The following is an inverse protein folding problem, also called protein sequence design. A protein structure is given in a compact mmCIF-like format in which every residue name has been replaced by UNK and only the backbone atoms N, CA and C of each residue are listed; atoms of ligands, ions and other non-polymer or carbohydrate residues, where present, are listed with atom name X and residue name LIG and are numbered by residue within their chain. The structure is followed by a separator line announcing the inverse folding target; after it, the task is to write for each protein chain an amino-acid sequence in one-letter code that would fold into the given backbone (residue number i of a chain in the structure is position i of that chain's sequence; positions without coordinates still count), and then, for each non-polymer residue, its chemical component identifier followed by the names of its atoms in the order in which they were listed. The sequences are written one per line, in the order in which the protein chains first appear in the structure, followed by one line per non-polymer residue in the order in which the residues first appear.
data_IF_066358544671
#
_entry.id   IF_066358544671
#
_cell.length_a   1.000
_cell.length_b   1.000
_cell.length_c   1.000
_cell.angle_alpha   90.00
_cell.angle_beta   90.00
_cell.angle_gamma   90.00
#
_symmetry.space_group_name_H-M   'P 1'
#
loop_
_entity.id
_entity.type
_entity.pdbx_description
1 polymer ?
#
# COMPACT_ATOMS: atom_id res chain seq x y z
N UNK A 1 -18.79 3.84 -17.48
CA UNK A 1 -18.44 4.59 -16.20
C UNK A 1 -18.13 3.36 -15.84
N UNK A 2 -16.72 3.37 -15.08
CA UNK A 2 -15.64 2.52 -14.12
C UNK A 2 -15.51 2.70 -12.55
N UNK A 3 -15.40 1.47 -12.36
CA UNK A 3 -14.51 1.80 -10.74
C UNK A 3 -12.82 1.61 -11.04
N UNK A 4 -12.01 2.48 -10.25
CA UNK A 4 -10.94 3.05 -10.87
C UNK A 4 -10.48 3.18 -9.05
N UNK A 5 -9.20 1.92 -9.03
CA UNK A 5 -8.58 2.15 -7.93
C UNK A 5 -7.28 2.58 -8.16
N UNK A 6 -6.84 4.23 -7.68
CA UNK A 6 -5.69 4.21 -7.81
C UNK A 6 -4.39 4.43 -6.76
N UNK A 7 -3.29 4.20 -6.68
CA UNK A 7 -2.37 4.30 -6.08
C UNK A 7 -1.87 5.27 -5.60
N UNK A 8 -1.26 5.68 -4.99
CA UNK A 8 -0.80 7.18 -4.29
C UNK A 8 1.07 7.43 -5.05
N UNK A 9 1.64 6.54 -4.14
CA UNK A 9 3.35 6.51 -4.24
C UNK A 9 3.09 6.45 -5.93
N UNK A 10 3.92 6.99 -6.16
CA UNK A 10 4.29 6.63 -8.26
C UNK A 10 3.64 6.99 -9.19
N UNK A 11 2.30 7.35 -8.57
CA UNK A 11 1.29 7.82 -9.05
C UNK A 11 0.88 9.45 -9.51
N UNK A 12 0.87 9.48 -8.10
CA UNK A 12 0.36 11.34 -7.99
C UNK A 12 1.64 11.96 -7.66
N UNK A 13 2.70 11.87 -6.71
CA UNK A 13 4.15 12.11 -6.22
C UNK A 13 4.63 11.20 -6.41
N UNK A 14 5.82 11.29 -6.31
CA UNK A 14 7.49 10.92 -5.87
C UNK A 14 8.48 11.78 -4.66
N UNK A 15 8.14 10.95 -3.51
CA UNK A 15 8.58 11.56 -2.52
C UNK A 15 7.82 13.12 -2.28
N UNK A 16 7.11 12.77 -2.24
CA UNK A 16 6.68 14.02 -1.96
C UNK A 16 6.53 15.16 -3.20
N UNK A 17 7.20 15.03 -4.11
CA UNK A 17 7.14 15.51 -5.18
C UNK A 17 5.86 15.56 -6.19
N UNK A 18 5.11 16.45 -6.61
CA UNK A 18 3.48 16.14 -7.54
C UNK A 18 4.02 16.10 -8.51
N UNK A 19 3.72 14.27 -9.32
CA UNK A 19 3.23 14.09 -10.47
C UNK A 19 2.68 15.20 -11.45
N UNK A 20 3.01 15.69 -12.30
CA UNK A 20 1.80 17.20 -13.43
C UNK A 20 0.93 16.51 -13.81
N UNK A 21 -0.28 17.05 -14.26
CA UNK A 21 -1.58 16.57 -14.28
C UNK A 21 -2.34 15.81 -13.71
N UNK A 22 -1.64 15.22 -12.23
CA UNK A 22 -2.49 14.03 -11.83
C UNK A 22 -3.92 14.62 -10.96
N UNK A 23 -3.57 16.13 -10.56
CA UNK A 23 -4.68 16.69 -10.00
C UNK A 23 -6.46 17.13 -11.22
N UNK A 24 -5.84 17.27 -12.52
CA UNK A 24 -6.47 17.49 -13.46
C UNK A 24 -7.02 16.01 -13.64
N UNK A 25 -6.29 15.25 -14.00
CA UNK A 25 -6.83 13.79 -14.29
C UNK A 25 -7.66 13.04 -13.23
N UNK A 26 -7.81 13.53 -12.15
CA UNK A 26 -8.90 13.02 -10.80
C UNK A 26 -10.14 14.03 -11.22
N UNK A 27 -9.92 15.35 -11.42
CA UNK A 27 -10.77 16.06 -11.82
C UNK A 27 -11.68 15.62 -13.31
N UNK A 28 -11.10 14.99 -14.54
CA UNK A 28 -11.92 14.46 -15.58
C UNK A 28 -12.48 13.42 -15.33
N UNK A 29 -11.57 12.65 -14.12
CA UNK A 29 -12.49 11.09 -14.12
C UNK A 29 -13.67 11.24 -13.50
N UNK A 30 -13.67 12.44 -12.49
CA UNK A 30 -14.90 12.33 -11.75
C UNK A 30 -16.01 12.58 -12.54
N UNK A 31 -15.29 14.29 -13.50
CA UNK A 31 -16.59 14.52 -14.28
C UNK A 31 -17.22 13.43 -15.46
N UNK A 32 -16.51 12.33 -15.56
CA UNK A 32 -16.52 11.79 -16.66
C UNK A 32 -17.75 10.12 -15.60
N UNK A 33 -17.71 10.67 -14.56
CA UNK A 33 -18.62 10.28 -13.83
C UNK A 33 -18.19 8.39 -12.78
N UNK A 34 -16.75 8.49 -13.25
CA UNK A 34 -16.18 7.15 -12.59
C UNK A 34 -16.38 7.25 -10.85
N UNK A 35 -15.78 6.25 -10.40
CA UNK A 35 -15.90 6.00 -9.07
C UNK A 35 -14.62 5.83 -8.58
N UNK A 36 -14.20 6.77 -7.69
CA UNK A 36 -12.72 6.73 -7.35
C UNK A 36 -12.40 6.26 -6.15
N UNK A 37 -11.61 5.35 -5.72
CA UNK A 37 -10.81 5.04 -4.35
C UNK A 37 -8.97 5.11 -4.72
N UNK A 38 -8.80 5.75 -3.72
CA UNK A 38 -6.99 6.01 -3.74
C UNK A 38 -6.62 4.92 -2.63
N UNK A 39 -5.49 4.08 -2.80
CA UNK A 39 -5.06 2.68 -2.23
C UNK A 39 -4.00 3.29 -2.17
N UNK A 40 -3.25 2.72 -0.78
CA UNK A 40 -1.50 2.93 -1.00
C UNK A 40 -1.22 2.20 0.37
N UNK A 41 0.13 1.47 0.25
CA UNK A 41 0.73 0.49 1.27
C UNK A 41 1.60 1.35 2.07
N UNK A 42 1.85 2.77 1.86
CA UNK A 42 2.03 3.76 2.96
C UNK A 42 1.44 2.97 4.49
N UNK A 43 2.59 3.34 4.89
CA UNK A 43 2.30 2.54 6.28
C UNK A 43 3.35 3.29 7.75
N UNK A 44 3.78 4.88 6.97
CA UNK A 44 4.81 5.53 7.70
C UNK A 44 4.28 7.20 8.64
N UNK A 45 2.83 7.23 7.62
CA UNK A 45 2.02 8.67 8.23
C UNK A 45 0.52 7.95 8.29
N UNK A 46 -0.10 8.71 8.42
CA UNK A 46 -1.32 8.78 9.58
C UNK A 46 -2.12 8.92 7.79
N UNK A 47 -3.57 8.18 7.85
CA UNK A 47 -4.44 8.64 6.96
C UNK A 47 -4.64 9.80 6.94
N UNK A 48 -4.94 10.74 7.79
CA UNK A 48 -5.39 12.18 7.86
C UNK A 48 -4.49 12.65 7.01
N UNK A 49 -3.37 12.93 7.43
CA UNK A 49 -1.78 13.71 6.88
C UNK A 49 -1.81 13.22 5.34
N UNK A 50 -1.79 12.02 4.66
CA UNK A 50 -1.65 11.59 3.68
C UNK A 50 -2.79 12.39 2.80
N UNK A 51 -4.06 12.28 3.35
CA UNK A 51 -5.34 12.64 2.66
C UNK A 51 -5.35 14.59 2.75
N UNK A 52 -4.50 15.21 3.49
CA UNK A 52 -3.80 16.70 3.38
C UNK A 52 -3.10 16.91 2.62
N UNK A 53 -1.73 16.07 2.62
CA UNK A 53 -0.68 15.67 1.72
C UNK A 53 -1.03 16.08 0.01
N UNK A 54 -2.41 15.21 -0.30
CA UNK A 54 -2.79 15.08 -1.70
C UNK A 54 -3.74 16.32 -1.96
N UNK A 55 -4.39 16.57 -1.11
CA UNK A 55 -5.24 17.96 -1.07
C UNK A 55 -4.42 19.27 -1.15
N UNK A 56 -3.56 19.04 -0.49
CA UNK A 56 -2.28 20.45 -0.88
C UNK A 56 -1.58 20.26 -2.84
N UNK A 57 -1.40 19.19 -2.72
CA UNK A 57 -1.55 18.88 -4.19
C UNK A 57 -2.55 19.03 -5.29
N UNK A 58 -3.81 19.30 -4.93
CA UNK A 58 -4.69 19.91 -5.45
C UNK A 58 -5.32 18.52 -6.21
N UNK A 59 -5.62 17.54 -5.36
CA UNK A 59 -6.35 16.38 -5.81
C UNK A 59 -7.49 16.37 -4.88
N UNK A 60 -8.56 16.39 -5.56
CA UNK A 60 -10.09 16.58 -4.79
C UNK A 60 -9.85 14.95 -4.58
N UNK A 61 -9.94 15.15 -3.30
CA UNK A 61 -10.67 13.65 -2.68
C UNK A 61 -11.46 13.90 -1.04
N UNK A 62 -12.30 13.20 -0.90
CA UNK A 62 -12.62 12.65 0.84
C UNK A 62 -12.08 11.73 1.44
N UNK A 63 -11.67 11.70 3.06
CA UNK A 63 -11.43 11.06 3.77
C UNK A 63 -11.57 9.60 3.35
N UNK A 64 -13.05 9.39 3.20
CA UNK A 64 -13.24 7.97 3.43
C UNK A 64 -13.24 7.03 1.80
N UNK A 65 -12.83 7.89 0.90
CA UNK A 65 -11.84 7.36 -0.74
C UNK A 65 -10.60 7.10 -0.28
N UNK A 66 -9.83 7.45 0.58
CA UNK A 66 -8.63 6.98 0.95
C UNK A 66 -9.04 5.92 1.79
N UNK A 67 -8.38 4.71 1.47
CA UNK A 67 -7.72 3.33 2.21
C UNK A 67 -6.38 3.07 2.60
N UNK A 68 -5.95 2.80 3.79
CA UNK A 68 -4.64 2.67 3.97
C UNK A 68 -4.46 1.34 4.77
N UNK A 69 -3.13 0.43 4.72
CA UNK A 69 -3.63 -0.83 5.12
C UNK A 69 -3.57 -0.88 7.10
N UNK A 70 -2.83 0.48 7.59
CA UNK A 70 -3.41 0.10 9.21
C UNK A 70 -4.64 0.15 9.35
N UNK A 71 -5.45 0.84 8.82
CA UNK A 71 -6.88 0.58 8.85
C UNK A 71 -7.67 -1.01 8.66
N UNK A 72 -6.89 -1.24 7.44
CA UNK A 72 -7.65 -2.73 7.50
C UNK A 72 -7.07 -3.87 7.87
N UNK A 73 -5.65 -3.68 8.70
CA UNK A 73 -4.98 -4.34 10.16
C UNK A 73 -5.48 -4.36 11.02
N UNK A 74 -6.13 -3.33 11.78
CA UNK A 74 -7.00 -3.22 12.59
C UNK A 74 -8.09 -3.81 12.59
N UNK A 75 -8.74 -4.05 11.37
CA UNK A 75 -9.94 -4.66 11.34
C UNK A 75 -9.67 -6.12 11.95
N UNK A 76 -8.57 -6.72 10.80
CA UNK A 76 -8.42 -8.07 11.30
C UNK A 76 -7.45 -8.72 12.75
N UNK A 77 -7.35 -7.46 13.29
CA UNK A 77 -6.31 -7.68 14.40
C UNK A 77 -7.61 -7.38 15.49
N UNK A 78 -8.58 -6.92 15.37
CA UNK A 78 -9.11 -6.39 16.29
C UNK A 78 -9.84 -7.20 17.86
N UNK A 79 -9.45 -6.64 18.94
CA UNK A 79 -9.58 -7.73 20.23
C UNK A 79 -8.06 -8.35 20.37
N UNK A 80 -7.26 -8.40 19.67
CA UNK A 80 -6.00 -9.35 19.72
C UNK A 80 -5.37 -8.69 20.45
N UNK A 81 -3.93 -9.54 21.53
CA UNK A 81 -2.87 -8.65 21.36
C UNK A 81 -1.95 -8.55 20.53
N UNK A 82 -1.49 -7.84 20.40
CA UNK A 82 -0.18 -7.29 19.12
C UNK A 82 0.84 -6.63 19.53
N UNK A 83 2.41 -7.67 19.55
CA UNK A 83 3.45 -6.61 19.88
C UNK A 83 3.64 -5.95 17.97
N UNK A 84 3.31 -4.87 18.09
CA UNK A 84 3.34 -3.54 16.78
C UNK A 84 4.89 -2.82 16.41
N UNK A 85 5.39 -3.83 15.86
CA UNK A 85 6.89 -2.63 15.13
C UNK A 85 6.05 -1.77 14.16
N UNK A 86 5.48 -0.43 14.44
CA UNK A 86 5.25 0.13 13.62
C UNK A 86 5.73 1.75 13.79
N UNK A 87 5.94 2.98 13.08
CA UNK A 87 5.79 3.89 13.18
C UNK A 87 4.81 4.44 14.48
N UNK A 88 5.11 5.56 15.07
CA UNK A 88 3.86 6.22 15.67
C UNK A 88 3.01 7.00 15.46
N UNK A 89 3.12 7.01 13.79
CA UNK A 89 2.02 7.83 13.42
C UNK A 89 1.27 7.03 12.90
N UNK A 90 0.89 5.92 12.60
CA UNK A 90 0.23 5.24 12.52
C UNK A 90 -0.83 3.99 13.65
N UNK A 91 -0.24 4.23 14.90
CA UNK A 91 -0.47 3.83 16.23
C UNK A 91 -1.96 3.93 16.51
N UNK A 92 -2.20 5.31 16.29
CA UNK A 92 -3.66 5.87 16.30
C UNK A 92 -4.84 5.32 14.98
N UNK A 93 -4.36 4.40 13.96
CA UNK A 93 -4.76 4.09 13.34
C UNK A 93 -5.69 2.45 13.44
N UNK A 94 -4.65 1.83 14.21
CA UNK A 94 -5.06 0.43 14.85
C UNK A 94 -5.91 0.60 16.03
N UNK A 95 -7.12 1.23 15.68
CA UNK A 95 -8.17 1.30 16.86
C UNK A 95 -9.08 -0.17 17.01
N UNK A 96 -9.05 -0.36 18.51
CA UNK A 96 -9.56 -2.46 18.76
C UNK A 96 -8.62 -3.21 18.48
N UNK A 97 -6.94 -2.84 18.66
CA UNK A 97 -6.01 -3.44 18.83
C UNK A 97 -6.02 -3.46 20.01
N UNK A 98 -5.20 -4.50 20.89
CA UNK A 98 -4.97 -4.05 22.31
C UNK A 98 -2.76 -4.22 21.78
N UNK A 99 -2.25 -3.18 22.16
CA UNK A 99 -1.22 -2.82 21.83
C UNK A 99 -0.39 -3.41 23.08
N UNK A 100 0.62 -4.31 23.19
CA UNK A 100 0.94 -4.55 24.09
C UNK A 100 3.09 -5.43 23.84
N UNK A 101 3.66 -5.25 24.94
CA UNK A 101 5.30 -5.31 24.87
C UNK A 101 5.57 -6.65 24.80
N UNK A 102 4.80 -7.26 25.64
CA UNK A 102 4.92 -9.07 25.92
C UNK A 102 3.64 -9.77 25.72
N UNK A 103 3.80 -10.88 26.20
CA UNK A 103 2.41 -12.18 25.62
C UNK A 103 1.76 -11.46 24.35
N UNK A 104 2.48 -11.12 23.30
CA UNK A 104 1.51 -11.30 22.21
C UNK A 104 0.84 -12.53 21.45
N UNK A 105 -0.71 -12.20 20.91
CA UNK A 105 -1.20 -13.41 19.74
C UNK A 105 -0.48 -13.22 18.86
N UNK A 106 -0.08 -12.18 18.00
CA UNK A 106 0.04 -11.45 16.99
C UNK A 106 1.45 -10.43 17.15
N UNK A 107 2.60 -10.30 15.56
CA UNK A 107 3.75 -9.56 15.85
C UNK A 107 3.22 -8.88 14.42
N UNK A 108 2.71 -7.81 14.81
CA UNK A 108 2.37 -6.61 13.53
C UNK A 108 3.92 -5.90 12.90
N UNK A 109 4.54 -6.25 11.78
CA UNK A 109 5.56 -5.26 10.68
C UNK A 109 4.90 -3.94 10.00
N UNK A 110 5.43 -2.84 10.35
CA UNK A 110 4.78 -1.31 9.62
C UNK A 110 5.72 -1.14 8.73
N UNK A 111 5.83 -0.01 7.94
CA UNK A 111 6.93 0.36 7.34
C UNK A 111 8.17 1.05 7.69
N UNK A 112 9.14 1.18 6.54
CA UNK A 112 10.42 1.60 7.31
C UNK A 112 10.31 3.48 6.41
N UNK A 113 10.82 4.57 7.22
CA UNK A 113 11.31 6.15 6.11
C UNK A 113 12.72 6.23 6.76
N UNK A 114 12.75 7.37 6.29
CA UNK A 114 14.25 8.12 6.19
C UNK A 114 14.60 8.66 7.93
N UNK A 115 13.59 8.66 8.52
CA UNK A 115 13.61 9.15 10.20
C UNK A 115 14.73 8.14 10.71
N UNK A 116 14.76 8.95 12.39
CA UNK A 116 15.47 8.27 13.35
C UNK A 116 14.62 7.40 13.89
N UNK A 117 13.25 7.33 13.71
CA UNK A 117 12.20 6.30 14.48
C UNK A 117 13.03 5.06 13.70
N UNK A 118 13.05 4.80 12.55
CA UNK A 118 13.07 3.42 11.91
C UNK A 118 13.90 2.97 12.53
N UNK A 119 15.41 3.45 13.14
CA UNK A 119 16.25 2.99 13.81
C UNK A 119 15.58 2.24 14.97
N UNK A 120 14.53 2.67 15.73
CA UNK A 120 14.07 2.47 17.09
C UNK A 120 13.78 1.56 16.75
N UNK A 121 12.50 1.27 15.75
CA UNK A 121 11.57 0.48 15.66
C UNK A 121 12.29 -0.80 15.32
N UNK A 122 12.97 -0.71 14.29
CA UNK A 122 13.48 -2.29 14.27
C UNK A 122 15.51 -2.26 14.74
N UNK A 123 15.64 -1.84 15.39
CA UNK A 123 16.71 -1.96 16.62
C UNK A 123 16.28 -4.21 16.76
N UNK A 124 18.10 -4.00 16.81
CA UNK A 124 17.88 -5.61 17.31
C UNK A 124 17.09 -6.16 18.36
N UNK A 125 17.32 -5.42 19.56
CA UNK A 125 16.71 -5.87 20.63
C UNK A 125 15.16 -5.76 20.70
N UNK A 126 14.13 -5.19 19.56
CA UNK A 126 12.83 -5.24 19.40
C UNK A 126 12.90 -6.39 18.32
N UNK A 127 13.55 -6.36 17.27
CA UNK A 127 13.19 -8.44 16.41
C UNK A 127 13.76 -8.93 17.30
N UNK A 128 14.57 -9.34 18.20
CA UNK A 128 14.56 -10.38 19.07
C UNK A 128 13.39 -10.57 19.69
N UNK A 129 12.57 -9.33 20.22
CA UNK A 129 11.57 -9.75 20.79
C UNK A 129 10.49 -9.91 20.13
N UNK A 130 10.27 -9.64 19.20
CA UNK A 130 9.24 -10.21 17.87
C UNK A 130 9.87 -11.60 17.57
N UNK A 131 10.78 -11.97 17.09
CA UNK A 131 11.40 -13.43 17.18
C UNK A 131 10.97 -14.48 18.99
N UNK A 132 10.76 -13.78 19.74
CA UNK A 132 10.96 -14.61 20.68
C UNK A 132 8.91 -14.65 20.90
N UNK A 133 8.38 -13.82 20.53
CA UNK A 133 6.97 -13.93 19.97
C UNK A 133 6.61 -14.90 19.48
N UNK A 134 7.03 -15.19 18.63
CA UNK A 134 6.67 -16.03 17.02
C UNK A 134 7.19 -16.99 17.56
N UNK A 135 8.23 -17.41 18.41
CA UNK A 135 8.81 -18.71 19.06
C UNK A 135 7.84 -19.09 20.42
N UNK A 136 7.15 -18.44 20.98
CA UNK A 136 6.25 -18.72 21.43
C UNK A 136 4.43 -19.00 21.18
N UNK A 137 4.41 -19.03 19.78
CA UNK A 137 3.61 -19.49 18.77
C UNK A 137 2.64 -18.15 18.34
N UNK A 138 3.45 -16.55 18.48
CA UNK A 138 2.64 -15.48 17.90
C UNK A 138 2.45 -15.70 16.74
N UNK A 139 1.47 -15.29 15.78
CA UNK A 139 1.46 -15.22 14.37
C UNK A 139 1.82 -13.83 13.95
N UNK A 140 2.81 -13.98 12.86
CA UNK A 140 3.73 -13.22 11.62
C UNK A 140 2.53 -12.41 11.16
N UNK A 141 2.54 -11.04 10.98
CA UNK A 141 1.70 -10.22 10.19
C UNK A 141 2.57 -8.87 9.87
N UNK A 142 2.27 -8.40 8.51
CA UNK A 142 3.17 -7.26 7.95
C UNK A 142 1.89 -6.26 7.46
N UNK A 143 1.71 -5.02 7.51
CA UNK A 143 1.50 -4.17 6.76
C UNK A 143 1.48 -4.19 5.47
N UNK A 144 2.34 -4.43 4.95
CA UNK A 144 3.13 -4.64 3.32
C UNK A 144 4.54 -5.31 3.44
N UNK A 145 4.73 -6.06 2.64
CA UNK A 145 6.12 -6.53 2.12
C UNK A 145 6.89 -6.31 0.74
N UNK A 146 6.91 -4.84 0.76
CA UNK A 146 7.67 -4.15 -0.22
C UNK A 146 9.22 -4.64 0.40
N UNK A 147 9.80 -4.60 -0.48
CA UNK A 147 11.56 -4.80 -0.67
C UNK A 147 12.14 -3.76 -0.33
N UNK A 148 11.64 -3.11 -1.15
CA UNK A 148 12.55 -1.23 -1.33
C UNK A 148 10.73 -0.17 -1.74
N UNK A 149 11.51 1.41 -1.25
CA UNK A 149 10.94 2.23 -1.79
C UNK A 149 11.81 3.27 -2.48
N UNK A 150 11.20 3.97 -3.50
CA UNK A 150 11.82 5.11 -4.13
C UNK A 150 12.07 6.37 -3.38
N UNK A 151 13.58 6.36 -3.11
CA UNK A 151 13.22 8.42 -2.21
C UNK A 151 14.53 9.16 -3.55
N UNK A 152 14.57 10.50 -3.31
CA UNK A 152 14.84 11.42 -4.51
C UNK A 152 16.60 11.18 -3.94
N UNK A 153 17.19 10.29 -3.44
CA UNK A 153 18.67 9.75 -3.20
C UNK A 153 18.78 7.98 -3.58
N UNK A 154 17.94 7.63 -3.80
CA UNK A 154 17.81 6.17 -4.36
C UNK A 154 17.13 5.57 -3.46
N UNK A 155 17.07 4.00 -4.00
CA UNK A 155 16.38 3.02 -3.13
C UNK A 155 16.61 2.97 -1.98
N UNK A 156 15.66 2.88 -0.89
CA UNK A 156 15.54 2.46 0.39
C UNK A 156 15.23 1.09 0.89
N UNK A 157 15.83 0.12 1.84
CA UNK A 157 15.08 -0.84 2.41
C UNK A 157 14.11 -1.06 3.18
N UNK A 158 12.59 -1.33 2.65
CA UNK A 158 11.46 -0.89 3.08
C UNK A 158 10.71 -2.22 4.26
N UNK A 159 9.85 -2.50 5.07
CA UNK A 159 9.61 -3.11 5.79
C UNK A 159 9.81 -4.95 5.58
N UNK A 160 9.69 -5.18 3.96
CA UNK A 160 10.19 -6.34 3.69
C UNK A 160 11.42 -7.11 3.64
N UNK A 161 12.28 -6.43 3.96
CA UNK A 161 13.44 -6.86 4.51
C UNK A 161 13.67 -7.57 5.93
N UNK A 162 13.01 -6.77 6.42
CA UNK A 162 12.79 -7.33 8.18
C UNK A 162 12.01 -8.49 8.76
N UNK A 163 10.26 -8.41 7.47
CA UNK A 163 9.92 -9.38 7.50
C UNK A 163 10.26 -10.53 7.11
N UNK A 164 11.15 -10.38 6.25
CA UNK A 164 11.83 -11.60 5.56
C UNK A 164 13.00 -12.12 6.60
N UNK A 165 13.91 -11.15 7.31
CA UNK A 165 14.46 -11.77 8.63
C UNK A 165 13.77 -12.84 9.80
N UNK A 166 12.32 -12.26 9.92
CA UNK A 166 11.71 -12.79 10.87
C UNK A 166 11.35 -14.11 10.69
N UNK A 167 10.82 -13.74 9.44
CA UNK A 167 10.25 -15.17 8.83
C UNK A 167 11.27 -16.86 8.28
N UNK A 168 12.46 -16.32 8.20
CA UNK A 168 13.83 -16.55 8.44
C UNK A 168 14.14 -17.43 9.55
N UNK A 169 14.13 -16.96 10.49
CA UNK A 169 14.26 -16.94 11.69
C UNK A 169 13.18 -18.05 12.59
N UNK A 170 12.17 -17.24 12.54
CA UNK A 170 10.69 -18.13 12.93
C UNK A 170 10.69 -19.12 12.16
N UNK A 171 10.58 -19.61 11.50
CA UNK A 171 10.51 -21.05 10.02
C UNK A 171 8.70 -20.60 9.86
N UNK A 172 8.31 -19.58 9.93
CA UNK A 172 7.16 -18.64 9.41
C UNK A 172 7.04 -18.08 8.46
N UNK A 173 5.56 -17.32 7.72
CA UNK A 173 5.36 -16.97 7.00
C UNK A 173 4.42 -16.12 7.36
N UNK A 174 4.87 -14.49 6.71
CA UNK A 174 3.86 -13.67 7.37
C UNK A 174 2.44 -13.44 6.53
N UNK A 175 1.71 -13.09 7.17
CA UNK A 175 0.12 -12.74 6.64
C UNK A 175 0.29 -11.27 6.11
N UNK A 176 0.42 -10.61 4.58
CA UNK A 176 0.54 -9.32 4.26
C UNK A 176 -1.11 -8.80 4.34
N UNK A 177 -1.00 -7.87 4.88
CA UNK A 177 -2.63 -7.23 5.07
C UNK A 177 -2.60 -6.22 4.25
N UNK A 178 -1.71 -5.73 3.47
CA UNK A 178 -1.86 -4.41 2.83
C UNK A 178 -1.83 -5.47 1.12
N UNK A 179 -1.38 -4.39 -0.25
CA UNK A 179 -1.38 -4.98 -1.62
C UNK A 179 -0.28 -5.62 -1.44
N UNK A 180 -0.27 -6.74 -1.74
CA UNK A 180 -1.23 -7.35 -2.86
C UNK A 180 -2.17 -8.46 -2.18
N UNK A 181 -2.73 -8.13 -1.38
CA UNK A 181 -3.32 -9.40 -0.80
C UNK A 181 -4.63 -9.28 -0.91
N UNK A 182 -5.29 -10.33 -0.70
CA UNK A 182 -6.69 -10.86 -1.28
C UNK A 182 -7.55 -9.71 -0.64
N UNK A 183 -7.58 -9.24 0.67
CA UNK A 183 -8.13 -8.66 1.74
C UNK A 183 -8.43 -7.17 1.86
N UNK A 184 -7.44 -6.78 1.11
CA UNK A 184 -7.04 -5.75 0.86
C UNK A 184 -8.09 -5.14 -0.70
N UNK A 185 -7.68 -5.83 -1.49
CA UNK A 185 -8.20 -5.66 -2.51
C UNK A 185 -10.17 -6.04 -2.39
N UNK A 186 -10.34 -6.54 -2.06
CA UNK A 186 -11.82 -6.63 -1.67
C UNK A 186 -12.42 -5.84 -1.17
N UNK A 187 -12.05 -5.38 0.19
CA UNK A 187 -12.34 -3.96 1.06
C UNK A 187 -12.57 -2.85 -0.11
N UNK A 188 -11.56 -2.65 -0.84
CA UNK A 188 -11.48 -1.55 -1.98
C UNK A 188 -12.59 -1.71 -3.09
N UNK A 189 -12.88 -2.89 -3.18
CA UNK A 189 -13.84 -3.39 -4.34
C UNK A 189 -15.71 -3.06 -3.42
N UNK A 190 -15.79 -3.77 -2.24
CA UNK A 190 -16.72 -3.38 -1.56
C UNK A 190 -17.09 -1.71 -1.37
N UNK A 191 -15.91 -1.27 -1.19
CA UNK A 191 -15.90 0.40 -0.16
C UNK A 191 -16.63 1.04 -1.88
N UNK A 192 -16.16 0.50 -2.89
CA UNK A 192 -16.68 1.26 -4.44
C UNK A 192 -17.86 0.69 -4.47
N UNK A 193 -18.67 -0.32 -4.01
CA UNK A 193 -19.66 -1.60 -4.54
C UNK A 193 -19.51 -1.86 -5.76
N UNK A 194 -18.37 -2.16 -6.46
CA UNK A 194 -17.66 -2.36 -7.18
C UNK A 194 -17.03 -3.96 -7.82
N UNK A 195 -17.36 -4.98 -8.82
CA UNK A 195 -16.99 -5.90 -9.11
C UNK A 195 -15.63 -6.08 -9.36
N UNK A 196 -14.88 -6.76 -9.24
CA UNK A 196 -13.34 -7.53 -10.09
C UNK A 196 -13.16 -6.79 -11.09
N UNK A 197 -13.93 -7.48 -12.09
CA UNK A 197 -13.63 -7.66 -13.33
C UNK A 197 -14.43 -6.07 -14.39
N UNK A 198 -15.07 -5.13 -13.52
CA UNK A 198 -15.18 -3.75 -14.00
C UNK A 198 -14.55 -2.81 -13.18
N UNK A 199 -13.30 -3.19 -12.92
CA UNK A 199 -12.66 -2.29 -11.76
C UNK A 199 -11.47 -2.42 -12.41
N UNK A 200 -10.56 -1.29 -12.53
CA UNK A 200 -9.19 -1.00 -12.73
C UNK A 200 -8.49 -0.58 -12.29
N UNK A 201 -7.58 -1.36 -11.93
CA UNK A 201 -5.95 -1.14 -10.31
C UNK A 201 -5.23 0.16 -11.59
N UNK A 202 -5.07 1.16 -10.94
CA UNK A 202 -4.04 1.89 -11.38
C UNK A 202 -2.84 2.40 -10.88
N UNK A 203 -1.73 1.74 -11.08
CA UNK A 203 -0.22 1.56 -10.16
C UNK A 203 1.09 1.71 -10.59
N UNK A 204 2.10 1.98 -10.06
CA UNK A 204 3.61 2.48 -10.79
C UNK A 204 4.74 0.81 -10.54
N UNK A 205 3.83 0.17 -9.63
CA UNK A 205 4.47 -1.47 -8.46
C UNK A 205 3.80 -2.71 -9.84
N UNK A 206 4.41 -3.34 -10.19
CA UNK A 206 4.60 -4.78 -10.95
C UNK A 206 3.55 -5.60 -10.46
N UNK A 207 4.16 -6.24 -9.22
CA UNK A 207 3.73 -6.83 -8.27
C UNK A 207 3.05 -6.50 -7.00
N UNK A 208 3.09 -5.41 -6.70
CA UNK A 208 1.86 -5.31 -5.57
C UNK A 208 0.39 -4.60 -6.13
N UNK A 209 0.73 -3.76 -7.00
CA UNK A 209 -0.41 -3.13 -7.65
C UNK A 209 -1.09 -3.86 -8.96
N UNK A 210 0.23 -4.16 -10.03
CA UNK A 210 -0.63 -4.91 -11.33
C UNK A 210 -0.83 -6.71 -11.10
N UNK A 211 0.41 -7.27 -10.49
CA UNK A 211 0.10 -8.96 -10.19
C UNK A 211 -1.00 -8.87 -9.34
N UNK A 212 -1.33 -7.88 -8.33
CA UNK A 212 -1.94 -8.26 -7.05
C UNK A 212 -3.31 -8.04 -7.64
N UNK A 213 -3.65 -7.20 -8.49
CA UNK A 213 -4.89 -6.84 -8.81
C UNK A 213 -5.70 -7.58 -9.84
N UNK A 214 -4.70 -8.05 -11.20
CA UNK A 214 -5.01 -9.20 -11.89
C UNK A 214 -5.21 -10.43 -11.00
N UNK A 215 -4.47 -10.88 -9.75
CA UNK A 215 -4.67 -12.31 -9.62
C UNK A 215 -6.30 -12.06 -8.41
N UNK A 216 -6.76 -10.80 -8.36
CA UNK A 216 -8.32 -10.93 -8.07
C UNK A 216 -9.45 -10.64 -8.93
N UNK A 217 -9.03 -10.71 -9.90
CA UNK A 217 -9.62 -10.42 -11.73
C UNK A 217 -10.17 -8.92 -12.12
N UNK A 218 -9.56 -8.03 -11.68
CA UNK A 218 -9.42 -6.61 -11.94
C UNK A 218 -8.30 -6.44 -13.09
N UNK A 219 -8.89 -5.07 -14.14
CA UNK A 219 -8.50 -4.91 -15.09
C UNK A 219 -6.71 -4.05 -14.56
N UNK A 220 -6.02 -3.68 -15.45
CA UNK A 220 -4.75 -2.99 -14.61
C UNK A 220 -3.60 -2.13 -15.76
N UNK A 221 -3.52 -1.28 -15.48
CA UNK A 221 -2.69 0.24 -16.00
C UNK A 221 -1.61 0.60 -15.12
N UNK A 222 -0.28 0.27 -15.68
CA UNK A 222 0.57 0.25 -15.17
C UNK A 222 1.50 2.15 -15.68
N UNK A 223 1.67 2.79 -14.74
CA UNK A 223 2.31 4.02 -15.05
C UNK A 223 4.06 4.07 -14.86
N UNK A 224 4.67 4.75 -15.78
CA UNK A 224 6.06 4.73 -15.72
C UNK A 224 6.83 5.85 -15.37
N UNK A 225 5.83 6.22 -14.07
CA UNK A 225 6.46 6.50 -13.03
C UNK A 225 6.61 6.17 -11.58
N UNK A 226 7.10 6.76 -10.85
CA UNK A 226 7.93 5.61 -9.67
C UNK A 226 8.90 4.85 -9.33
N UNK A 227 8.38 3.10 -9.04
CA UNK A 227 8.77 2.39 -9.09
C UNK A 227 9.09 1.68 -11.27
N UNK A 228 8.13 2.26 -11.85
CA UNK A 228 9.21 1.27 -12.74
C UNK A 228 10.22 1.28 -13.29
N UNK A 229 10.18 0.27 -13.83
CA UNK A 229 11.79 -0.15 -14.78
C UNK A 229 11.37 -1.57 -15.70
N UNK A 230 11.87 -0.72 -17.00
CA UNK A 230 11.42 -1.61 -18.57
C UNK A 230 11.75 -2.88 -18.27
N UNK A 231 13.05 -2.81 -17.77
CA UNK A 231 13.91 -4.43 -17.57
C UNK A 231 13.12 -5.15 -16.30
N UNK A 232 12.54 -5.20 -15.47
CA UNK A 232 11.59 -5.22 -14.63
C UNK A 232 10.37 -6.15 -15.25
N UNK A 233 9.98 -5.00 -15.90
CA UNK A 233 8.60 -5.13 -16.49
C UNK A 233 8.92 -6.35 -17.52
N UNK A 234 9.76 -6.36 -18.47
CA UNK A 234 10.07 -6.81 -20.15
C UNK A 234 10.32 -8.54 -19.23
N UNK A 235 11.22 -8.64 -18.21
CA UNK A 235 11.73 -9.94 -17.54
C UNK A 235 10.53 -10.61 -16.83
N UNK A 236 8.91 -10.05 -16.44
CA UNK A 236 8.08 -10.40 -15.60
C UNK A 236 7.25 -10.99 -16.73
N UNK A 237 6.45 -11.68 -16.19
CA UNK A 237 5.54 -12.96 -16.86
C UNK A 237 4.00 -12.05 -16.76
N UNK A 238 4.14 -10.46 -16.38
CA UNK A 238 3.16 -10.11 -16.24
C UNK A 238 2.53 -9.26 -16.89
N UNK A 239 1.45 -8.94 -17.52
CA UNK A 239 1.00 -8.03 -19.07
C UNK A 239 -0.05 -7.56 -18.06
N UNK A 240 0.01 -6.52 -18.21
CA UNK A 240 -0.71 -4.99 -17.74
C UNK A 240 -2.17 -5.07 -19.24
N UNK A 241 -3.50 -5.15 -19.06
CA UNK A 241 -4.19 -4.03 -19.81
C UNK A 241 -3.50 -2.90 -20.28
N UNK A 242 -2.84 -1.99 -19.67
CA UNK A 242 -2.66 -0.89 -20.26
C UNK A 242 -1.04 -0.35 -20.02
N UNK A 243 -0.36 0.12 -20.69
CA UNK A 243 1.25 0.80 -19.90
C UNK A 243 0.71 2.59 -20.52
N UNK A 244 0.60 3.80 -19.51
CA UNK A 244 0.79 5.14 -19.85
C UNK A 244 2.14 5.80 -19.04
N UNK A 245 2.00 7.30 -20.06
CA UNK A 245 3.58 7.35 -19.59
C UNK A 245 3.55 7.99 -18.10
N UNK A 246 2.06 8.90 -17.46
CA UNK A 246 1.86 9.18 -15.74
C UNK A 246 0.67 8.77 -15.79
N UNK A 247 -0.48 9.41 -14.67
CA UNK A 247 -1.58 9.39 -14.47
C UNK A 247 -2.05 10.67 -15.28
N UNK A 248 -1.88 11.39 -15.59
CA UNK A 248 -2.19 12.34 -16.52
C UNK A 248 -2.86 12.30 -17.97
N UNK A 249 -2.40 11.13 -18.23
CA UNK A 249 -2.86 10.16 -19.67
C UNK A 249 -3.91 9.14 -19.59
N UNK A 250 -4.38 9.31 -18.12
CA UNK A 250 -5.41 8.13 -17.61
C UNK A 250 -6.75 8.69 -18.53
N UNK A 251 -7.61 9.67 -18.27
CA UNK A 251 -9.01 9.80 -18.92
C UNK A 251 -8.49 9.68 -20.67
N UNK A 252 -7.72 9.79 -21.31
CA UNK A 252 -7.94 9.81 -22.62
C UNK A 252 -8.05 8.31 -22.78
N UNK A 253 -6.84 7.64 -22.11
CA UNK A 253 -6.83 6.39 -22.36
C UNK A 253 -8.15 5.58 -22.28
N UNK A 254 -8.77 5.86 -20.74
CA UNK A 254 -10.05 5.28 -20.54
C UNK A 254 -11.42 5.78 -21.65
N UNK A 255 -10.63 6.69 -22.32
CA UNK A 255 -12.12 7.23 -23.30
C UNK A 255 -11.98 6.30 -24.59
N UNK A 256 -11.10 6.12 -24.66
CA UNK A 256 -10.44 4.69 -26.04
C UNK A 256 -10.62 3.57 -25.93
N UNK A 257 -11.09 3.06 -24.68
CA UNK A 257 -11.21 1.61 -23.60
C UNK A 257 -12.22 0.66 -23.13
N UNK A 258 -12.63 1.93 -22.98
CA UNK A 258 -14.31 1.74 -22.23
C UNK A 258 -15.50 2.33 -23.36
#
# INVERSE_FOLDING_TARGET
MAAILLDIDGVFHVSGEPIAGGADAVRRLREAGHRLRFVTNNTTRARATLAEELRAMGIPLDDDELQTTPRAAAHTLAGRRVLAMTMHAIVGELEGVELVGEDAEAVLIGGADETPETNIVFSYMNLARAFHELEAGAQLYSLHKNRWWQTKHGPLLDAGAFVAGLEYAADTEAIVLGKPSRQYFEAALQALDAEAGMTWMVGDDIDADIAGAQGHGMKTILVRTGKFRPDEVEASRIRPDGIISSIAQLPEWLEDHL
#
